data_IF_146836801568
#
_entry.id   IF_146836801568
#
_cell.length_a   1.000
_cell.length_b   1.000
_cell.length_c   1.000
_cell.angle_alpha   90.00
_cell.angle_beta   90.00
_cell.angle_gamma   90.00
#
_symmetry.space_group_name_H-M   'P 1'
#
loop_
_entity.id
_entity.type
_entity.pdbx_description
1 polymer ?
#
# COMPACT_ATOMS: atom_id res chain seq x y z
N UNK A 1 -29.18 -16.29 -4.38
CA UNK A 1 -28.13 -15.72 -5.23
C UNK A 1 -27.33 -15.53 -4.13
N UNK A 2 -26.22 -15.65 -3.61
CA UNK A 2 -25.22 -15.91 -2.15
C UNK A 2 -24.40 -14.84 -3.06
N UNK A 3 -24.21 -13.31 -2.92
CA UNK A 3 -23.26 -12.47 -3.60
C UNK A 3 -21.72 -12.97 -3.02
N UNK A 4 -21.12 -13.65 -4.01
CA UNK A 4 -19.45 -14.00 -3.77
C UNK A 4 -18.99 -12.56 -3.39
N UNK A 5 -18.10 -12.60 -2.52
CA UNK A 5 -17.34 -11.43 -1.83
C UNK A 5 -16.41 -11.48 -3.12
N UNK A 6 -15.98 -9.75 -3.76
CA UNK A 6 -14.57 -9.93 -4.71
C UNK A 6 -13.39 -10.64 -3.85
N UNK A 7 -13.08 -11.44 -4.25
CA UNK A 7 -11.09 -11.77 -3.68
C UNK A 7 -10.73 -11.00 -3.28
N UNK A 8 -10.44 -10.73 -1.89
CA UNK A 8 -9.34 -9.53 -1.67
C UNK A 8 -8.10 -9.22 -2.22
N UNK A 9 -7.79 -8.03 -3.10
CA UNK A 9 -6.77 -7.89 -4.18
C UNK A 9 -5.49 -8.29 -3.49
N UNK A 10 -5.23 -8.12 -1.81
CA UNK A 10 -3.94 -9.15 -1.41
C UNK A 10 -3.86 -10.04 -1.82
N UNK A 11 -4.60 -11.13 -1.87
CA UNK A 11 -4.39 -12.52 -2.23
C UNK A 11 -4.15 -12.87 -3.77
N UNK A 12 -4.52 -12.27 -4.71
CA UNK A 12 -4.25 -11.78 -5.81
C UNK A 12 -2.96 -11.61 -6.31
N UNK A 13 -2.06 -12.53 -6.94
CA UNK A 13 -0.63 -12.75 -7.24
C UNK A 13 -0.68 -11.19 -8.56
N UNK A 14 -1.93 -11.07 -9.24
CA UNK A 14 -1.37 -10.37 -10.74
C UNK A 14 -1.69 -9.11 -9.92
N UNK A 15 -2.44 -8.70 -8.76
CA UNK A 15 -2.74 -7.19 -8.35
C UNK A 15 -1.63 -6.81 -8.10
N UNK A 16 -1.48 -4.68 -8.08
CA UNK A 16 -0.66 -4.45 -7.97
C UNK A 16 -0.64 -4.00 -6.24
N UNK A 17 -1.19 -4.41 -5.58
CA UNK A 17 -1.39 -4.29 -4.01
C UNK A 17 -1.48 -5.97 -3.45
N UNK A 18 -0.85 -6.68 -4.29
CA UNK A 18 -0.58 -8.01 -3.75
C UNK A 18 0.73 -8.18 -2.45
N UNK A 19 0.48 -8.90 -1.23
CA UNK A 19 1.42 -8.86 -0.53
C UNK A 19 1.58 -10.45 -0.03
N UNK A 20 2.65 -10.59 -0.04
CA UNK A 20 2.98 -12.29 0.18
C UNK A 20 3.35 -12.45 1.98
N UNK A 21 2.33 -13.58 2.13
CA UNK A 21 1.83 -13.94 3.39
C UNK A 21 3.30 -13.48 4.57
N UNK A 22 4.55 -14.06 3.62
CA UNK A 22 5.65 -14.10 4.25
C UNK A 22 6.20 -12.66 4.45
N UNK A 23 6.08 -11.51 3.80
CA UNK A 23 6.76 -10.16 4.03
C UNK A 23 5.43 -9.71 4.86
N UNK A 24 6.20 -9.86 6.04
CA UNK A 24 5.55 -9.29 7.16
C UNK A 24 5.17 -7.95 7.39
N UNK A 25 3.99 -6.95 7.67
CA UNK A 25 3.48 -5.97 7.49
C UNK A 25 4.62 -4.60 7.53
N UNK A 26 5.96 -4.82 7.68
CA UNK A 26 6.64 -4.20 7.73
C UNK A 26 7.60 -3.74 6.29
N UNK A 27 7.31 -4.85 5.33
CA UNK A 27 7.60 -4.94 3.78
C UNK A 27 6.89 -3.86 3.40
N UNK A 28 5.62 -3.58 3.75
CA UNK A 28 4.67 -2.56 3.22
C UNK A 28 4.58 -0.96 3.37
N UNK A 29 5.22 -0.82 2.29
CA UNK A 29 5.42 0.71 2.59
C UNK A 29 4.74 1.55 1.99
N UNK A 30 3.58 1.20 3.05
CA UNK A 30 1.70 1.98 2.15
C UNK A 30 2.47 3.26 2.46
N UNK A 31 2.50 4.24 1.22
CA UNK A 31 2.76 5.79 1.76
C UNK A 31 1.18 5.96 2.50
N UNK A 32 1.56 6.93 3.43
CA UNK A 32 -0.04 7.32 4.16
C UNK A 32 -0.79 8.35 3.00
N UNK A 33 -1.53 8.29 2.80
CA UNK A 33 -2.47 8.95 1.91
C UNK A 33 -2.02 10.55 2.03
N UNK A 34 -1.68 11.14 0.88
CA UNK A 34 -1.08 12.48 1.02
C UNK A 34 -2.49 13.51 0.82
N UNK A 35 -2.13 14.17 2.00
CA UNK A 35 -3.32 15.57 2.39
C UNK A 35 -2.31 17.07 2.24
N UNK A 36 -3.27 17.96 2.02
CA UNK A 36 -2.34 19.10 2.21
C UNK A 36 -1.81 19.44 3.30
N UNK A 37 -1.61 18.61 4.58
CA UNK A 37 -1.12 19.12 5.93
C UNK A 37 0.39 18.48 5.27
N UNK A 38 0.55 16.59 5.46
CA UNK A 38 1.49 16.21 5.35
C UNK A 38 2.08 15.79 3.64
N UNK A 39 1.63 16.12 2.76
CA UNK A 39 2.71 16.17 1.80
C UNK A 39 3.79 16.97 1.74
N UNK A 40 3.87 17.93 2.49
CA UNK A 40 5.38 18.79 2.30
C UNK A 40 6.43 18.41 3.52
N UNK A 41 5.79 17.67 3.95
CA UNK A 41 6.66 16.97 5.30
C UNK A 41 7.16 15.43 4.26
N UNK A 42 6.48 14.77 3.63
CA UNK A 42 6.30 13.42 2.63
C UNK A 42 7.60 13.93 1.43
N UNK A 43 7.44 14.66 0.95
CA UNK A 43 8.23 15.53 -0.03
C UNK A 43 9.55 16.13 0.32
N UNK A 44 10.25 16.39 1.46
CA UNK A 44 11.39 16.52 1.70
C UNK A 44 11.95 15.09 1.86
N UNK A 45 11.54 14.14 2.72
CA UNK A 45 11.90 13.06 3.15
C UNK A 45 11.88 12.05 1.72
N UNK A 46 11.04 12.18 1.04
CA UNK A 46 11.41 11.66 -0.49
C UNK A 46 12.68 12.05 -1.10
N UNK A 47 12.76 13.46 -1.42
CA UNK A 47 13.89 13.83 -1.65
C UNK A 47 15.63 13.77 -1.48
N UNK A 48 15.46 13.45 -0.03
CA UNK A 48 16.49 13.18 0.72
C UNK A 48 17.02 11.71 0.67
N UNK A 49 15.94 10.88 0.01
CA UNK A 49 16.26 9.45 -0.02
C UNK A 49 16.61 8.80 -1.32
N UNK A 50 16.83 10.03 -2.51
CA UNK A 50 17.80 9.70 -3.27
C UNK A 50 18.72 10.51 -3.45
#
# INVERSE_FOLDING_TARGET
MPRATPPDPVLDNSSAYYVHPDDGPSSVVVTPLLTGSNYHSWSRSMKRAL
#
